data_IF_737087254487
#
_entry.id   IF_737087254487
#
_cell.length_a   1.000
_cell.length_b   1.000
_cell.length_c   1.000
_cell.angle_alpha   90.00
_cell.angle_beta   90.00
_cell.angle_gamma   90.00
#
_symmetry.space_group_name_H-M   'P 1'
#
loop_
_entity.id
_entity.type
_entity.pdbx_description
1 polymer ?
#
# COMPACT_ATOMS: atom_id res chain seq x y z
N UNK A 1 2.58 14.63 -10.11
CA UNK A 1 3.91 15.37 -9.82
C UNK A 1 3.33 17.14 -10.63
N UNK A 2 2.45 17.07 -11.37
CA UNK A 2 2.05 18.35 -11.81
C UNK A 2 1.66 19.38 -10.92
N UNK A 3 0.59 19.14 -10.26
CA UNK A 3 0.07 19.67 -9.26
C UNK A 3 1.05 20.28 -8.06
N UNK A 4 1.68 18.89 -7.62
CA UNK A 4 2.46 19.35 -6.57
C UNK A 4 3.79 20.53 -6.96
N UNK A 5 4.11 20.48 -8.35
CA UNK A 5 4.65 21.51 -8.96
C UNK A 5 4.04 22.78 -8.76
N UNK A 6 3.04 22.68 -9.40
CA UNK A 6 2.34 24.13 -9.71
C UNK A 6 1.87 24.67 -7.88
N UNK A 7 1.66 23.99 -7.35
CA UNK A 7 1.51 24.57 -6.01
C UNK A 7 2.85 24.88 -5.47
N UNK A 8 3.87 24.52 -5.31
CA UNK A 8 5.08 25.44 -5.23
C UNK A 8 5.86 26.30 -6.22
N UNK A 9 4.65 26.75 -7.22
CA UNK A 9 5.24 27.28 -8.67
C UNK A 9 6.35 26.93 -9.08
N UNK A 10 6.70 25.65 -9.34
CA UNK A 10 7.45 24.83 -10.02
C UNK A 10 6.99 24.24 -11.80
N UNK A 11 8.25 24.69 -12.41
CA UNK A 11 7.69 23.79 -13.88
C UNK A 11 8.90 22.68 -13.92
N UNK A 12 8.69 22.43 -15.39
CA UNK A 12 9.87 21.63 -15.27
C UNK A 12 11.40 21.83 -15.77
N UNK A 13 11.11 23.13 -15.80
CA UNK A 13 12.69 23.60 -16.54
C UNK A 13 13.41 23.37 -15.50
N UNK A 14 13.13 24.26 -14.21
CA UNK A 14 13.77 24.03 -13.09
C UNK A 14 14.60 22.63 -12.64
N UNK A 15 13.89 21.79 -13.07
CA UNK A 15 14.97 20.46 -12.75
C UNK A 15 15.40 19.91 -11.64
N UNK A 16 14.13 20.45 -10.82
CA UNK A 16 14.56 19.90 -8.84
C UNK A 16 13.25 18.40 -9.34
N UNK A 17 14.17 17.91 -8.26
CA UNK A 17 13.96 16.19 -8.44
C UNK A 17 12.47 16.43 -7.96
N UNK A 18 12.35 15.01 -8.31
CA UNK A 18 10.73 14.95 -7.48
C UNK A 18 10.30 14.28 -5.79
N UNK A 19 11.94 13.87 -5.26
CA UNK A 19 12.16 13.55 -3.58
C UNK A 19 12.01 15.24 -3.15
N UNK A 20 12.18 16.02 -3.81
CA UNK A 20 12.84 17.08 -3.21
C UNK A 20 11.41 18.55 -2.89
N UNK A 21 10.20 17.94 -4.29
CA UNK A 21 9.12 18.63 -4.32
C UNK A 21 7.96 17.91 -2.89
N UNK A 22 8.53 16.72 -3.11
CA UNK A 22 7.37 15.55 -2.01
C UNK A 22 7.71 15.84 -0.97
N UNK A 23 9.26 16.47 -0.49
CA UNK A 23 9.87 16.54 0.92
C UNK A 23 8.93 17.62 1.38
N UNK A 24 9.25 18.79 0.66
CA UNK A 24 8.63 20.13 0.25
C UNK A 24 7.11 20.27 0.99
N UNK A 25 6.35 19.16 0.32
CA UNK A 25 5.18 19.47 0.19
C UNK A 25 4.35 18.42 1.59
N UNK A 26 5.84 17.46 2.57
CA UNK A 26 5.04 16.56 2.90
C UNK A 26 4.48 15.48 2.91
N UNK A 27 5.03 15.18 1.63
CA UNK A 27 3.82 13.64 1.07
C UNK A 27 4.38 13.22 0.61
N UNK A 28 4.20 11.90 1.34
CA UNK A 28 4.80 10.32 0.83
C UNK A 28 4.80 9.87 -0.62
N UNK A 29 5.67 8.89 -1.55
CA UNK A 29 5.20 8.66 -3.10
C UNK A 29 4.36 7.41 -3.03
N UNK A 30 3.75 7.70 -4.28
CA UNK A 30 2.16 7.54 -4.75
C UNK A 30 2.18 5.88 -3.95
N UNK A 31 2.97 4.94 -4.74
CA UNK A 31 3.62 3.61 -4.16
C UNK A 31 3.39 3.27 -2.62
N UNK A 32 3.96 4.03 -1.94
CA UNK A 32 3.73 3.54 -0.71
C UNK A 32 2.14 3.36 0.06
N UNK A 33 1.29 4.87 -0.77
CA UNK A 33 -0.26 5.13 -0.54
C UNK A 33 -0.63 4.27 -0.79
N UNK A 34 -0.29 3.64 -2.36
CA UNK A 34 -1.28 2.36 -2.35
C UNK A 34 -0.87 1.42 -1.98
N UNK A 35 0.48 0.83 -1.68
CA UNK A 35 0.20 -0.37 -0.93
C UNK A 35 -0.22 -0.18 0.38
N UNK A 36 -0.39 0.91 1.10
CA UNK A 36 -1.30 1.09 2.37
C UNK A 36 -2.53 0.93 2.64
N UNK A 37 -3.48 1.36 1.40
CA UNK A 37 -4.36 1.23 0.80
C UNK A 37 -4.96 -1.00 1.05
N UNK A 38 -4.12 -0.96 0.03
CA UNK A 38 -4.05 -2.36 -0.65
C UNK A 38 -4.06 -3.28 0.84
N UNK A 39 -2.91 -3.13 1.76
CA UNK A 39 -2.95 -3.76 2.95
C UNK A 39 -4.19 -3.64 4.03
N UNK A 40 -4.66 -2.30 3.93
CA UNK A 40 -5.65 -1.86 4.67
C UNK A 40 -6.98 -2.68 4.49
N UNK A 41 -7.32 -3.18 3.05
CA UNK A 41 -8.36 -3.94 2.68
C UNK A 41 -7.78 -5.12 2.97
N UNK A 42 -6.78 -5.36 2.83
CA UNK A 42 -6.54 -6.85 3.36
C UNK A 42 -6.76 -7.32 4.54
N UNK A 43 -6.27 -6.64 5.31
CA UNK A 43 -6.30 -6.71 6.97
C UNK A 43 -7.92 -7.00 7.19
N UNK A 44 -8.77 -5.86 6.34
CA UNK A 44 -9.83 -5.95 6.76
C UNK A 44 -11.04 -7.36 6.66
N UNK A 45 -10.45 -7.74 5.25
CA UNK A 45 -10.64 -9.20 4.57
C UNK A 45 -10.10 -10.38 5.90
N UNK A 46 -9.58 -10.13 5.98
CA UNK A 46 -8.73 -11.32 7.40
C UNK A 46 -9.50 -11.43 8.45
N UNK A 47 -9.60 -10.32 8.94
CA UNK A 47 -10.76 -9.93 10.21
C UNK A 47 -12.25 -10.11 9.81
N UNK A 48 -12.85 -10.70 8.89
CA UNK A 48 -14.10 -11.21 9.06
C UNK A 48 -14.07 -12.61 9.14
N UNK A 49 -15.04 -13.37 9.29
CA UNK A 49 -15.48 -14.78 9.66
C UNK A 49 -14.72 -15.50 8.24
N UNK A 50 -14.43 -16.55 8.61
CA UNK A 50 -13.98 -17.31 7.59
C UNK A 50 -14.75 -17.67 6.71
N UNK A 51 -16.37 -17.86 6.91
CA UNK A 51 -17.47 -18.32 6.54
C UNK A 51 -17.57 -17.42 5.38
N UNK A 52 -17.18 -15.72 5.45
CA UNK A 52 -17.74 -14.83 5.11
C UNK A 52 -17.10 -14.78 3.11
N UNK A 53 -17.62 -14.89 2.33
CA UNK A 53 -17.53 -14.52 0.81
C UNK A 53 -16.47 -14.16 0.62
N UNK A 54 -16.34 -12.74 1.19
CA UNK A 54 -14.79 -12.06 0.59
C UNK A 54 -13.54 -12.58 1.62
N UNK A 55 -13.71 -12.86 2.45
CA UNK A 55 -12.57 -14.02 2.85
C UNK A 55 -12.24 -15.21 2.35
N UNK A 56 -13.31 -16.10 2.23
CA UNK A 56 -13.24 -17.43 1.24
C UNK A 56 -12.61 -16.99 -0.20
N UNK A 57 -13.04 -16.46 -1.18
CA UNK A 57 -12.62 -15.25 -2.06
C UNK A 57 -10.98 -15.22 -1.83
N UNK A 58 -10.91 -14.82 -1.17
CA UNK A 58 -9.39 -14.07 -1.08
C UNK A 58 -8.02 -15.56 -0.53
N UNK A 59 -8.88 -16.26 -0.28
CA UNK A 59 -8.37 -17.60 0.38
C UNK A 59 -8.46 -19.04 -0.73
N UNK A 60 -9.36 -19.18 -1.32
CA UNK A 60 -9.49 -19.87 -2.36
C UNK A 60 -7.94 -20.23 -3.49
N UNK A 61 -7.55 -20.85 -3.95
CA UNK A 61 -6.96 -21.34 -4.76
C UNK A 61 -7.46 -21.86 -5.92
N UNK A 62 -6.96 -21.21 -6.75
CA UNK A 62 -7.56 -21.89 -8.25
C UNK A 62 -6.39 -22.61 -8.62
N UNK A 63 -6.69 -23.57 -9.41
CA UNK A 63 -5.73 -25.11 -9.93
C UNK A 63 -5.85 -24.30 -11.13
N UNK A 64 -4.55 -24.30 -11.68
CA UNK A 64 -4.22 -24.11 -13.17
C UNK A 64 -2.73 -23.56 -13.57
N UNK A 65 -2.10 -23.87 -14.50
CA UNK A 65 -1.14 -23.43 -14.88
C UNK A 65 -1.28 -21.90 -15.80
N UNK A 66 -0.08 -21.01 -15.56
CA UNK A 66 -0.24 -19.69 -15.95
C UNK A 66 -0.05 -19.87 -17.16
N UNK A 67 -0.27 -19.10 -18.13
CA UNK A 67 0.31 -18.67 -19.29
C UNK A 67 1.56 -18.47 -19.54
N UNK A 68 2.68 -19.46 -20.71
CA UNK A 68 4.35 -18.78 -20.03
C UNK A 68 4.38 -17.27 -21.27
N UNK A 69 5.18 -16.35 -20.32
CA UNK A 69 5.51 -15.05 -20.94
C UNK A 69 5.05 -13.78 -20.03
N UNK A 70 4.38 -13.02 -20.06
CA UNK A 70 3.78 -11.73 -19.19
C UNK A 70 2.69 -11.66 -18.75
N UNK A 71 2.54 -12.91 -17.66
CA UNK A 71 0.77 -13.00 -17.67
C UNK A 71 0.47 -11.65 -16.24
N UNK A 72 -0.99 -11.42 -16.34
CA UNK A 72 -1.49 -10.47 -15.77
C UNK A 72 -1.02 -10.64 -13.97
N UNK A 73 -0.72 -9.61 -13.51
CA UNK A 73 -0.62 -9.53 -11.79
C UNK A 73 -1.26 -10.00 -11.21
N UNK A 74 -1.23 -10.61 -10.35
CA UNK A 74 -2.49 -11.24 -9.07
C UNK A 74 -2.10 -10.49 -8.07
N UNK A 75 -3.73 -10.10 -7.81
CA UNK A 75 -3.89 -9.40 -6.36
C UNK A 75 -2.80 -9.71 -5.41
N UNK A 76 -3.35 -10.67 -5.26
CA UNK A 76 -2.84 -12.14 -3.95
C UNK A 76 -0.91 -11.68 -4.06
N UNK A 77 -0.44 -11.79 -5.04
CA UNK A 77 0.87 -11.95 -5.10
C UNK A 77 1.40 -10.68 -5.00
N UNK A 78 0.70 -9.39 -4.97
CA UNK A 78 0.86 -8.46 -5.33
C UNK A 78 0.95 -7.64 -3.31
N UNK A 79 -0.21 -7.95 -2.79
CA UNK A 79 -0.26 -8.08 -1.83
C UNK A 79 0.79 -8.89 -0.42
N UNK A 80 0.98 -10.33 -1.00
CA UNK A 80 2.20 -11.29 -1.10
C UNK A 80 3.47 -10.56 -0.72
N UNK A 81 3.54 -9.73 -1.66
CA UNK A 81 4.93 -8.71 -1.91
C UNK A 81 5.15 -7.59 -0.93
N UNK A 82 3.91 -7.00 -0.79
CA UNK A 82 3.54 -5.66 -0.18
C UNK A 82 3.80 -6.28 1.48
N UNK A 83 3.61 -7.46 1.89
CA UNK A 83 3.81 -7.73 3.21
C UNK A 83 5.27 -8.41 3.71
N UNK A 84 5.57 -9.12 3.01
CA UNK A 84 7.08 -9.06 2.93
C UNK A 84 8.38 -7.99 2.72
N UNK A 85 8.05 -7.00 1.84
CA UNK A 85 8.94 -6.01 2.09
C UNK A 85 8.19 -5.11 3.58
N UNK A 86 7.35 -5.37 4.33
CA UNK A 86 7.08 -4.45 5.66
C UNK A 86 7.16 -5.21 6.85
N UNK A 87 7.42 -6.78 6.52
CA UNK A 87 7.74 -7.76 7.09
C UNK A 87 7.05 -7.96 8.15
N UNK A 88 5.52 -8.17 7.63
CA UNK A 88 4.31 -8.37 8.31
C UNK A 88 3.73 -9.63 7.66
N UNK A 89 3.03 -10.41 8.61
CA UNK A 89 2.25 -11.38 8.13
C UNK A 89 1.13 -11.70 8.13
N UNK A 90 0.03 -12.52 7.58
CA UNK A 90 -1.32 -12.56 7.35
C UNK A 90 -1.89 -12.16 9.22
N UNK A 91 -1.39 -13.11 10.11
CA UNK A 91 -1.77 -13.18 11.41
C UNK A 91 -1.69 -11.92 12.22
N UNK A 92 -0.91 -11.16 11.66
CA UNK A 92 -0.70 -9.75 12.32
C UNK A 92 -1.64 -9.28 12.13
N UNK A 93 -2.20 -9.34 10.75
CA UNK A 93 -4.10 -8.46 10.06
C UNK A 93 -4.66 -8.97 11.79
N UNK A 94 -5.03 -9.55 12.47
CA UNK A 94 -5.74 -10.01 13.48
C UNK A 94 -5.89 -8.82 14.64
N UNK A 95 -4.22 -8.47 15.47
CA UNK A 95 -4.26 -6.94 15.72
C UNK A 95 -4.27 -5.87 15.20
N UNK A 96 -5.52 -5.51 15.12
CA UNK A 96 -5.87 -3.90 14.25
C UNK A 96 -4.88 -2.73 14.70
N UNK A 97 -4.13 -2.83 16.02
CA UNK A 97 -3.52 -1.30 15.86
C UNK A 97 -2.05 -1.95 15.57
N UNK A 98 -1.48 -3.16 15.81
CA UNK A 98 -0.04 -3.75 15.05
C UNK A 98 -0.60 -3.44 13.19
N UNK A 99 -1.57 -3.86 12.76
CA UNK A 99 -1.29 -4.13 11.27
C UNK A 99 -1.32 -2.34 11.02
N UNK A 100 -2.52 -1.69 12.02
CA UNK A 100 -2.25 -0.33 11.74
C UNK A 100 -0.72 0.82 11.58
N UNK A 101 -0.29 0.16 12.55
CA UNK A 101 1.26 0.81 12.72
C UNK A 101 2.41 0.38 11.59
N UNK A 102 2.37 -0.52 11.04
CA UNK A 102 3.26 -1.65 10.26
C UNK A 102 3.13 -1.35 8.89
N UNK A 103 1.25 -1.31 8.67
CA UNK A 103 0.74 -0.90 7.22
C UNK A 103 0.47 0.24 7.02
N UNK A 104 0.13 1.41 7.89
CA UNK A 104 0.10 2.97 7.67
C UNK A 104 1.02 3.59 6.26
N UNK A 105 0.91 4.12 5.53
CA UNK A 105 1.76 5.27 5.13
C UNK A 105 2.22 6.30 6.00
N UNK A 106 3.32 6.56 6.55
CA UNK A 106 3.87 7.85 7.18
C UNK A 106 3.71 8.51 5.95
N UNK A 107 2.77 9.14 5.39
CA UNK A 107 2.71 10.99 5.10
C UNK A 107 3.40 11.61 6.13
N UNK A 108 4.45 12.48 6.08
CA UNK A 108 4.90 12.93 7.23
C UNK A 108 4.51 14.23 7.83
N UNK A 109 2.98 14.69 7.45
CA UNK A 109 1.99 15.26 8.04
C UNK A 109 1.55 14.72 9.31
N UNK A 110 1.03 13.08 8.84
CA UNK A 110 0.45 12.29 10.02
C UNK A 110 1.51 11.87 11.43
N UNK A 111 3.22 12.31 10.80
CA UNK A 111 4.26 11.82 11.94
C UNK A 111 3.41 12.78 13.51
N UNK A 112 2.44 13.83 13.23
CA UNK A 112 2.83 15.02 14.19
C UNK A 112 1.85 15.09 15.41
N UNK A 113 0.80 13.76 15.48
CA UNK A 113 -0.25 13.90 16.63
C UNK A 113 -0.39 12.29 17.53
N UNK A 114 0.69 12.48 18.27
CA UNK A 114 0.61 11.94 19.08
C UNK A 114 1.19 12.96 20.65
N UNK A 115 -0.07 13.38 21.21
CA UNK A 115 -0.17 13.70 22.74
C UNK A 115 -1.02 12.94 23.06
#
# INVERSE_FOLDING_TARGET
MRMLRWACGLTRRDKVRNEDIRALMQTAPIQQKLRAQRLRWFGHVMRRSPLHPTRQAMEMEVTGKRPRGAPKKRWKDTVSKDMRELGVTKDDAQDRDLWHRRTQTADPANARDKR
#
